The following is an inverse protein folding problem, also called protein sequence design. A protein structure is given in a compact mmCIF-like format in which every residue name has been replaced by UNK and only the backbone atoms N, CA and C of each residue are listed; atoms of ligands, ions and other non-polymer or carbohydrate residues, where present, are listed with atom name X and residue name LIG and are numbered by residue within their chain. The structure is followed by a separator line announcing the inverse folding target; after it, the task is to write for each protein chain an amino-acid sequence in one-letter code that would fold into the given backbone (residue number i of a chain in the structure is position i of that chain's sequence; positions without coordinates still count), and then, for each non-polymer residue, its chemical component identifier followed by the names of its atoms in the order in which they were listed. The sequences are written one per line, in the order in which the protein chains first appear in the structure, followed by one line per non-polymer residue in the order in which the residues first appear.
data_IF_451377560172
#
_entry.id   IF_451377560172
#
_cell.length_a   1.000
_cell.length_b   1.000
_cell.length_c   1.000
_cell.angle_alpha   90.00
_cell.angle_beta   90.00
_cell.angle_gamma   90.00
#
_symmetry.space_group_name_H-M   'P 1'
#
loop_
_entity.id
_entity.type
_entity.pdbx_description
1 polymer ?
#
# COMPACT_ATOMS: atom_id res chain seq x y z
N UNK A 1 -31.01 18.52 -53.69
CA UNK A 1 -30.59 18.37 -51.87
C UNK A 1 -29.31 19.12 -52.40
N UNK A 2 -29.56 20.55 -52.26
CA UNK A 2 -28.56 21.41 -52.36
C UNK A 2 -27.39 21.47 -51.77
N UNK A 3 -26.06 21.77 -52.24
CA UNK A 3 -24.81 21.85 -51.09
C UNK A 3 -25.12 22.03 -49.99
N UNK A 4 -25.48 23.18 -49.62
CA UNK A 4 -26.32 24.08 -48.28
C UNK A 4 -26.99 23.25 -47.64
N UNK A 5 -27.77 22.09 -47.79
CA UNK A 5 -28.19 21.21 -46.96
C UNK A 5 -27.40 19.99 -46.03
N UNK A 6 -26.11 19.94 -46.74
CA UNK A 6 -25.35 18.75 -45.92
C UNK A 6 -24.93 19.05 -44.37
N UNK A 7 -25.17 18.47 -43.85
CA UNK A 7 -24.27 18.66 -42.43
C UNK A 7 -22.62 18.83 -42.62
N UNK A 8 -22.65 19.55 -41.60
CA UNK A 8 -20.83 19.40 -41.83
C UNK A 8 -20.11 18.79 -41.11
N UNK A 9 -19.16 17.97 -41.22
CA UNK A 9 -18.49 16.69 -40.64
C UNK A 9 -17.91 17.05 -39.57
N UNK A 10 -17.26 18.03 -39.42
CA UNK A 10 -17.05 18.22 -38.04
C UNK A 10 -17.63 19.15 -37.13
N UNK A 11 -18.85 19.57 -37.05
CA UNK A 11 -19.77 20.27 -36.26
C UNK A 11 -20.80 19.21 -35.74
N UNK A 12 -20.89 18.66 -34.30
CA UNK A 12 -21.96 18.13 -33.61
C UNK A 12 -23.70 18.57 -33.81
N UNK A 13 -24.76 18.21 -34.14
CA UNK A 13 -25.82 18.56 -33.91
C UNK A 13 -25.89 18.06 -32.25
N UNK A 14 -25.76 16.96 -31.49
CA UNK A 14 -25.74 16.72 -29.88
C UNK A 14 -24.82 17.77 -29.01
N UNK A 15 -24.94 17.39 -28.13
CA UNK A 15 -24.48 18.41 -26.89
C UNK A 15 -23.90 20.23 -27.14
N UNK A 16 -25.20 20.66 -27.36
CA UNK A 16 -25.22 22.11 -27.38
C UNK A 16 -23.83 22.52 -28.51
N UNK A 17 -22.95 21.75 -29.01
CA UNK A 17 -21.78 22.13 -29.54
C UNK A 17 -21.85 23.33 -30.76
N UNK A 18 -23.32 23.23 -31.16
CA UNK A 18 -23.37 23.97 -32.40
C UNK A 18 -23.75 25.52 -31.56
N UNK A 19 -24.60 25.12 -30.60
CA UNK A 19 -24.71 26.73 -29.80
C UNK A 19 -23.50 27.21 -29.37
N UNK A 20 -22.53 26.56 -28.41
CA UNK A 20 -21.17 26.87 -28.60
C UNK A 20 -20.37 27.55 -29.95
N UNK A 21 -20.89 27.01 -31.11
CA UNK A 21 -19.97 27.52 -32.21
C UNK A 21 -20.58 28.94 -32.77
N UNK A 22 -21.83 29.07 -32.25
CA UNK A 22 -22.69 29.76 -32.85
C UNK A 22 -22.39 31.17 -31.54
N UNK A 23 -22.42 31.02 -30.38
CA UNK A 23 -21.57 32.04 -29.35
C UNK A 23 -20.03 32.21 -29.52
N UNK A 24 -19.17 31.48 -30.17
CA UNK A 24 -17.86 31.71 -30.45
C UNK A 24 -17.91 32.71 -31.86
N UNK A 25 -18.80 32.69 -32.56
CA UNK A 25 -18.87 33.10 -34.27
C UNK A 25 -19.75 34.57 -33.28
N UNK A 26 -20.01 35.03 -32.85
CA UNK A 26 -21.36 36.07 -32.06
C UNK A 26 -20.03 37.25 -31.35
N UNK A 27 -18.87 36.51 -30.99
CA UNK A 27 -18.01 37.11 -30.26
C UNK A 27 -16.62 37.72 -31.05
N UNK A 28 -16.62 37.03 -32.16
CA UNK A 28 -15.25 37.66 -33.18
C UNK A 28 -15.70 38.07 -34.95
N UNK A 29 -16.74 37.90 -34.82
CA UNK A 29 -17.73 38.85 -36.20
C UNK A 29 -18.08 40.25 -35.62
N UNK A 30 -17.90 40.90 -36.49
CA UNK A 30 -18.14 42.46 -36.00
C UNK A 30 -20.15 42.30 -36.52
N UNK A 31 -20.14 43.48 -35.76
CA UNK A 31 -21.97 43.53 -36.11
C UNK A 31 -21.75 43.87 -37.66
N UNK A 32 -21.11 44.79 -38.24
CA UNK A 32 -21.35 45.06 -39.49
C UNK A 32 -20.93 43.32 -40.24
N UNK A 33 -20.29 42.66 -40.07
CA UNK A 33 -20.33 41.65 -40.74
C UNK A 33 -21.10 40.46 -40.36
N UNK A 34 -21.80 40.53 -39.12
CA UNK A 34 -22.89 39.77 -39.30
C UNK A 34 -23.87 40.43 -39.81
N UNK A 35 -24.51 41.67 -39.84
CA UNK A 35 -25.51 41.94 -40.96
C UNK A 35 -25.70 41.50 -42.39
N UNK A 36 -24.48 41.09 -42.69
CA UNK A 36 -24.06 40.38 -44.07
C UNK A 36 -24.44 38.76 -44.29
N UNK A 37 -24.69 37.94 -43.10
CA UNK A 37 -24.88 37.01 -43.43
C UNK A 37 -26.29 36.73 -43.66
N UNK A 38 -26.67 35.42 -44.36
CA UNK A 38 -28.21 35.56 -44.50
C UNK A 38 -28.92 35.02 -43.37
N UNK A 39 -30.05 35.58 -43.38
CA UNK A 39 -31.07 35.06 -42.44
C UNK A 39 -30.83 36.49 -41.23
N UNK A 40 -32.29 36.60 -40.49
CA UNK A 40 -32.79 37.65 -39.46
C UNK A 40 -31.76 37.30 -38.57
N UNK A 41 -31.25 38.68 -38.20
CA UNK A 41 -30.43 38.73 -36.75
C UNK A 41 -30.71 37.95 -35.58
N UNK A 42 -32.00 37.39 -35.14
CA UNK A 42 -32.58 36.43 -34.57
C UNK A 42 -32.67 34.91 -34.88
N UNK A 43 -32.44 34.70 -36.22
CA UNK A 43 -32.91 33.06 -37.00
C UNK A 43 -31.02 33.04 -37.00
N UNK A 44 -30.51 33.51 -37.38
CA UNK A 44 -29.12 33.56 -38.34
C UNK A 44 -28.33 32.13 -37.18
N UNK A 45 -28.46 32.06 -35.91
CA UNK A 45 -27.81 31.27 -35.34
C UNK A 45 -28.65 30.54 -34.07
N UNK A 46 -29.65 30.05 -34.89
CA UNK A 46 -30.84 29.64 -33.81
C UNK A 46 -31.19 27.99 -33.58
N UNK A 47 -30.64 27.22 -35.39
CA UNK A 47 -30.07 26.16 -35.14
C UNK A 47 -29.21 25.40 -35.98
N UNK A 48 -29.03 24.41 -35.86
CA UNK A 48 -27.71 23.75 -36.10
C UNK A 48 -27.36 24.08 -37.49
N UNK A 49 -28.49 24.33 -38.27
CA UNK A 49 -28.92 24.04 -39.91
C UNK A 49 -28.22 25.95 -40.48
N UNK A 50 -28.48 26.48 -39.73
CA UNK A 50 -28.78 28.49 -39.43
C UNK A 50 -27.33 28.30 -39.11
N UNK A 51 -26.44 27.78 -38.19
CA UNK A 51 -25.00 27.98 -37.78
C UNK A 51 -24.13 27.16 -38.55
N UNK A 52 -24.64 26.30 -39.61
CA UNK A 52 -23.76 25.44 -40.40
C UNK A 52 -24.03 26.24 -41.43
N UNK A 53 -25.13 27.00 -41.75
CA UNK A 53 -24.87 28.04 -43.49
C UNK A 53 -24.22 29.13 -43.07
N UNK A 54 -24.18 29.65 -42.03
CA UNK A 54 -23.56 30.93 -41.39
C UNK A 54 -21.75 30.95 -41.21
N UNK A 55 -21.40 29.36 -40.71
CA UNK A 55 -20.06 29.18 -40.86
C UNK A 55 -19.64 28.52 -42.88
N UNK A 56 -20.56 28.04 -43.14
CA UNK A 56 -20.18 28.08 -45.27
C UNK A 56 -19.64 29.98 -45.48
N UNK A 57 -20.70 30.26 -45.53
CA UNK A 57 -20.67 31.94 -45.60
C UNK A 57 -18.78 32.66 -45.35
N UNK A 58 -18.81 32.27 -43.97
CA UNK A 58 -18.05 32.89 -43.22
C UNK A 58 -16.38 31.68 -44.26
N UNK A 59 -16.88 30.76 -44.08
CA UNK A 59 -15.56 29.68 -44.58
C UNK A 59 -15.11 30.48 -46.34
N UNK A 60 -15.89 30.98 -46.89
CA UNK A 60 -15.67 31.79 -48.34
C UNK A 60 -15.28 33.44 -48.01
N UNK A 61 -15.31 33.84 -46.97
CA UNK A 61 -15.06 35.04 -46.86
C UNK A 61 -13.94 35.43 -45.75
N UNK A 62 -14.16 34.33 -45.00
CA UNK A 62 -12.88 34.18 -43.85
C UNK A 62 -12.38 32.88 -43.44
N UNK A 63 -12.05 32.29 -44.08
CA UNK A 63 -11.00 30.78 -44.07
C UNK A 63 -10.38 30.65 -42.41
N UNK A 64 -9.49 31.44 -42.47
CA UNK A 64 -8.39 31.28 -41.30
C UNK A 64 -9.66 31.45 -39.80
N UNK A 65 -11.23 32.27 -39.75
CA UNK A 65 -11.56 32.33 -38.69
C UNK A 65 -12.15 31.03 -38.09
N UNK A 66 -12.66 30.06 -39.86
CA UNK A 66 -13.09 29.02 -39.06
C UNK A 66 -12.54 27.92 -39.23
N UNK A 67 -10.86 28.26 -39.58
CA UNK A 67 -9.99 26.87 -38.74
C UNK A 67 -9.93 26.98 -37.29
N UNK A 68 -9.69 28.38 -36.86
CA UNK A 68 -9.79 28.80 -35.84
C UNK A 68 -10.77 28.46 -34.87
N UNK A 69 -11.97 28.02 -35.06
CA UNK A 69 -13.71 27.65 -34.57
C UNK A 69 -12.83 26.24 -34.85
N UNK A 70 -12.64 25.06 -36.11
CA UNK A 70 -12.37 23.96 -35.35
C UNK A 70 -11.42 23.57 -34.60
N UNK A 71 -10.36 24.22 -34.30
CA UNK A 71 -9.30 23.94 -33.52
C UNK A 71 -10.02 23.91 -32.00
N UNK A 72 -10.58 24.99 -31.80
CA UNK A 72 -11.00 25.31 -30.51
C UNK A 72 -12.07 24.04 -30.50
N UNK A 73 -13.30 23.98 -30.97
CA UNK A 73 -14.25 22.74 -30.91
C UNK A 73 -13.39 21.50 -30.48
N UNK A 74 -12.11 21.08 -31.09
CA UNK A 74 -11.34 20.12 -31.12
C UNK A 74 -10.99 20.14 -29.41
N UNK A 75 -10.53 21.02 -29.04
CA UNK A 75 -9.89 21.74 -28.22
C UNK A 75 -10.57 21.23 -26.82
N UNK A 76 -11.92 21.79 -26.89
CA UNK A 76 -13.45 21.65 -26.31
C UNK A 76 -13.70 20.40 -25.72
N UNK A 77 -13.46 19.47 -26.99
CA UNK A 77 -13.92 17.63 -26.83
C UNK A 77 -12.42 17.61 -26.55
N UNK A 78 -11.46 17.42 -26.40
CA UNK A 78 -10.62 16.75 -25.82
C UNK A 78 -10.32 17.12 -24.22
N UNK A 79 -11.31 18.57 -23.99
CA UNK A 79 -10.87 19.09 -22.64
C UNK A 79 -12.61 18.72 -21.45
N UNK A 80 -13.73 18.08 -22.46
CA UNK A 80 -14.59 17.71 -21.65
C UNK A 80 -14.64 16.54 -21.17
N UNK A 81 -15.23 16.64 -20.08
CA UNK A 81 -15.07 15.29 -18.74
C UNK A 81 -15.40 14.33 -19.35
N UNK A 82 -15.93 13.89 -20.62
CA UNK A 82 -16.26 12.47 -21.58
C UNK A 82 -15.08 11.45 -21.12
N UNK A 83 -14.09 11.77 -21.13
CA UNK A 83 -12.93 10.86 -21.10
C UNK A 83 -11.90 10.65 -20.07
N UNK A 84 -12.80 10.87 -18.86
CA UNK A 84 -11.88 10.65 -17.44
C UNK A 84 -10.84 10.87 -17.31
N UNK A 85 -10.75 12.03 -17.89
CA UNK A 85 -9.50 12.83 -17.14
C UNK A 85 -9.81 14.48 -17.36
N UNK A 86 -9.69 14.69 -15.94
CA UNK A 86 -9.87 16.15 -15.59
C UNK A 86 -8.14 17.08 -15.71
N UNK A 87 -8.14 17.92 -15.82
CA UNK A 87 -6.88 18.51 -16.05
C UNK A 87 -6.81 19.18 -15.38
N UNK A 88 -6.18 19.25 -14.63
CA UNK A 88 -5.30 20.19 -13.22
C UNK A 88 -4.07 20.70 -14.01
N UNK A 89 -4.24 22.19 -13.68
CA UNK A 89 -2.95 23.32 -13.96
C UNK A 89 -2.38 23.64 -12.44
N UNK A 90 -0.71 22.91 -12.40
CA UNK A 90 -0.17 23.25 -11.90
C UNK A 90 0.93 24.67 -12.15
N UNK A 91 1.64 25.21 -11.38
CA UNK A 91 2.54 26.34 -11.52
C UNK A 91 3.88 26.08 -10.84
N UNK A 92 5.05 25.13 -11.71
CA UNK A 92 5.76 24.75 -10.87
C UNK A 92 7.48 25.77 -11.27
N UNK A 93 8.21 26.02 -10.33
CA UNK A 93 9.25 26.73 -10.51
C UNK A 93 9.91 26.29 -11.78
N UNK A 94 11.08 27.02 -12.09
CA UNK A 94 11.62 26.70 -13.50
C UNK A 94 12.56 25.63 -12.92
N UNK A 95 13.00 25.70 -12.12
CA UNK A 95 14.14 24.97 -11.14
C UNK A 95 13.44 23.37 -11.26
N UNK A 96 12.60 23.21 -10.65
CA UNK A 96 11.20 22.17 -10.56
C UNK A 96 11.33 21.59 -12.04
N UNK A 97 10.85 22.36 -12.57
CA UNK A 97 10.88 21.89 -14.27
C UNK A 97 11.75 20.98 -14.65
N UNK A 98 13.16 21.71 -14.93
CA UNK A 98 14.35 21.26 -15.30
C UNK A 98 14.34 20.14 -14.49
N UNK A 99 14.39 19.66 -13.41
CA UNK A 99 14.75 18.82 -12.20
C UNK A 99 13.51 17.36 -12.78
N UNK A 100 12.34 17.38 -12.87
CA UNK A 100 11.53 17.05 -13.58
C UNK A 100 11.63 16.06 -14.79
N UNK A 101 11.99 16.91 -15.84
CA UNK A 101 12.37 16.71 -16.93
C UNK A 101 14.05 15.33 -17.09
N UNK A 102 14.80 16.12 -15.71
CA UNK A 102 15.95 15.20 -16.50
C UNK A 102 15.64 13.80 -15.75
N UNK A 103 15.08 14.04 -14.56
CA UNK A 103 14.54 12.70 -14.17
C UNK A 103 13.89 12.19 -14.87
N UNK A 104 12.92 12.28 -15.61
CA UNK A 104 12.01 11.65 -16.83
C UNK A 104 12.82 11.22 -17.71
N UNK A 105 13.46 12.26 -18.24
CA UNK A 105 14.63 11.43 -19.61
C UNK A 105 15.65 10.26 -19.06
N UNK A 106 15.82 10.42 -18.09
CA UNK A 106 16.85 9.46 -17.68
C UNK A 106 16.10 8.02 -17.51
N UNK A 107 14.75 8.33 -17.00
CA UNK A 107 13.94 6.86 -16.70
C UNK A 107 13.28 6.51 -17.88
N UNK A 108 12.91 7.84 -19.02
CA UNK A 108 12.52 7.12 -20.70
C UNK A 108 11.04 6.91 -20.61
N UNK A 109 10.67 7.94 -19.39
CA UNK A 109 9.18 8.37 -19.18
C UNK A 109 8.92 9.67 -19.72
N UNK A 110 7.37 9.60 -19.82
CA UNK A 110 7.38 11.17 -19.92
C UNK A 110 6.57 12.02 -18.14
N UNK A 111 6.99 12.73 -18.11
CA UNK A 111 6.80 13.77 -16.45
C UNK A 111 5.35 13.06 -15.89
N UNK A 112 4.67 12.99 -16.95
CA UNK A 112 3.68 12.56 -15.60
C UNK A 112 3.50 10.72 -15.20
N UNK A 113 3.63 10.23 -15.85
CA UNK A 113 4.05 9.01 -15.91
C UNK A 113 5.38 8.34 -14.40
N UNK A 114 6.45 9.58 -14.37
CA UNK A 114 7.27 10.04 -13.77
C UNK A 114 6.80 10.50 -12.27
N UNK A 115 6.03 11.60 -12.30
CA UNK A 115 5.41 12.19 -11.02
C UNK A 115 4.50 10.76 -10.43
N UNK A 116 4.06 9.73 -11.32
CA UNK A 116 2.76 9.06 -10.78
C UNK A 116 4.03 8.27 -10.17
N UNK A 117 4.93 7.51 -10.71
CA UNK A 117 6.12 6.30 -9.92
C UNK A 117 6.46 7.16 -8.69
N UNK A 118 6.90 8.15 -8.46
CA UNK A 118 7.53 8.95 -7.34
C UNK A 118 6.12 8.57 -6.11
N UNK A 119 4.76 8.91 -6.82
CA UNK A 119 3.68 8.78 -5.50
C UNK A 119 3.39 7.27 -4.94
N UNK A 120 3.63 6.17 -6.08
CA UNK A 120 3.79 5.04 -5.87
C UNK A 120 4.43 4.58 -5.10
N UNK A 121 6.02 4.97 -5.50
CA UNK A 121 6.90 4.28 -4.49
C UNK A 121 6.85 4.99 -3.26
N UNK A 122 6.74 6.29 -3.07
CA UNK A 122 6.51 6.86 -1.57
C UNK A 122 5.29 5.93 -0.93
N UNK A 123 4.36 5.84 -1.59
CA UNK A 123 2.86 5.25 -0.83
C UNK A 123 3.43 3.70 -0.55
N UNK A 124 4.47 3.24 -1.37
CA UNK A 124 4.86 1.74 -1.32
C UNK A 124 5.95 1.88 -0.02
N UNK A 125 6.79 3.09 0.39
CA UNK A 125 8.10 3.04 1.25
C UNK A 125 6.91 2.85 2.48
N UNK A 126 6.26 3.76 2.47
CA UNK A 126 5.05 4.24 4.04
C UNK A 126 4.90 2.81 4.29
N UNK A 127 4.51 1.57 3.26
CA UNK A 127 3.36 0.82 3.93
C UNK A 127 4.48 -0.27 4.39
N UNK A 128 6.01 -0.50 3.46
CA UNK A 128 6.75 -1.28 3.85
C UNK A 128 7.86 -1.10 5.22
N UNK A 129 7.84 0.14 5.78
CA UNK A 129 8.43 0.77 6.87
C UNK A 129 7.23 0.17 7.61
N UNK A 130 6.22 0.13 7.72
CA UNK A 130 5.50 0.16 8.97
C UNK A 130 5.20 -1.72 8.85
N UNK A 131 4.97 -2.27 8.13
CA UNK A 131 5.20 -3.77 7.62
C UNK A 131 6.68 -3.92 8.69
N UNK A 132 7.58 -3.49 8.53
CA UNK A 132 8.35 -3.67 8.61
C UNK A 132 8.86 -3.48 10.50
N UNK A 133 8.07 -2.74 10.49
CA UNK A 133 7.90 -2.26 12.02
C UNK A 133 6.90 -3.29 13.13
N UNK A 134 5.81 -3.51 12.35
CA UNK A 134 5.19 -4.58 12.93
C UNK A 134 6.57 -5.67 12.85
N UNK A 135 6.58 -6.51 11.89
CA UNK A 135 7.14 -7.60 12.03
C UNK A 135 8.19 -7.93 13.05
N UNK A 136 9.12 -6.34 13.00
CA UNK A 136 10.30 -6.49 13.98
C UNK A 136 9.78 -6.29 15.59
N UNK A 137 8.50 -5.92 15.68
CA UNK A 137 7.84 -5.96 16.99
C UNK A 137 7.30 -7.64 17.09
N UNK A 138 6.87 -7.94 16.51
CA UNK A 138 6.22 -9.54 16.24
C UNK A 138 7.23 -10.26 16.36
N UNK A 139 8.49 -10.31 16.23
CA UNK A 139 10.00 -11.19 16.13
C UNK A 139 10.10 -10.68 17.36
N UNK A 140 10.40 -9.54 18.15
CA UNK A 140 10.89 -9.25 19.49
C UNK A 140 10.35 -9.95 20.54
N UNK A 141 8.73 -9.56 20.54
CA UNK A 141 7.75 -10.57 21.23
C UNK A 141 7.69 -11.87 21.44
N UNK A 142 8.19 -12.50 20.74
CA UNK A 142 7.93 -13.93 20.25
C UNK A 142 9.60 -14.10 20.62
N UNK A 143 10.35 -13.90 20.91
CA UNK A 143 11.86 -14.00 21.42
C UNK A 143 11.94 -13.55 23.04
N UNK A 144 11.14 -12.50 23.29
CA UNK A 144 10.56 -12.41 24.91
C UNK A 144 10.25 -13.60 25.34
N UNK A 145 9.31 -14.18 24.63
CA UNK A 145 7.94 -14.88 25.09
C UNK A 145 8.85 -16.29 25.52
N UNK A 146 9.71 -17.07 24.22
CA UNK A 146 10.13 -17.80 24.07
C UNK A 146 11.73 -18.05 25.62
N UNK A 147 12.14 -16.47 25.84
CA UNK A 147 13.40 -16.52 26.72
C UNK A 147 12.60 -16.65 27.98
N UNK A 148 11.72 -16.02 28.45
CA UNK A 148 10.75 -15.92 29.28
C UNK A 148 10.62 -17.14 29.86
N UNK A 149 9.58 -18.38 28.69
CA UNK A 149 9.21 -19.60 29.64
C UNK A 149 10.39 -20.62 29.39
N UNK A 150 11.67 -20.47 28.38
CA UNK A 150 12.99 -20.79 29.08
C UNK A 150 13.42 -20.70 30.41
N UNK A 151 13.20 -19.54 30.87
CA UNK A 151 13.97 -18.96 32.43
C UNK A 151 13.11 -19.78 33.27
N UNK A 152 11.36 -19.39 33.09
CA UNK A 152 10.55 -20.59 34.18
C UNK A 152 10.92 -22.25 34.22
N UNK A 153 11.37 -22.46 32.95
CA UNK A 153 11.24 -24.00 32.79
C UNK A 153 12.51 -24.29 33.59
N UNK A 154 13.75 -23.27 33.25
CA UNK A 154 15.02 -23.53 34.05
C UNK A 154 15.26 -23.54 35.80
N UNK A 155 13.93 -22.56 36.31
CA UNK A 155 13.86 -22.05 37.27
C UNK A 155 13.05 -23.24 38.33
N UNK A 156 12.18 -23.95 37.72
CA UNK A 156 11.31 -25.15 38.05
C UNK A 156 12.55 -26.54 37.88
N UNK A 157 13.20 -26.50 36.96
CA UNK A 157 14.08 -27.64 36.87
C UNK A 157 15.28 -27.24 38.27
N UNK A 158 15.60 -26.45 38.53
CA UNK A 158 16.70 -26.20 39.50
C UNK A 158 16.01 -26.08 40.77
N UNK A 159 14.50 -25.54 41.27
CA UNK A 159 14.02 -25.91 42.17
C UNK A 159 14.06 -27.31 42.32
N UNK A 160 12.85 -27.71 41.53
CA UNK A 160 13.03 -29.47 42.02
C UNK A 160 14.72 -30.52 42.20
N UNK A 161 15.35 -29.85 41.49
CA UNK A 161 17.01 -30.75 41.66
C UNK A 161 17.41 -30.07 43.18
N UNK A 162 17.03 -29.15 43.74
CA UNK A 162 17.31 -28.73 45.29
C UNK A 162 16.57 -29.32 46.07
N UNK A 163 15.44 -29.52 45.91
CA UNK A 163 14.79 -30.23 46.74
C UNK A 163 14.99 -31.87 47.04
N UNK A 164 15.66 -32.02 45.99
CA UNK A 164 16.09 -33.67 45.88
C UNK A 164 17.11 -33.54 46.80
N UNK A 165 18.22 -32.64 46.44
CA UNK A 165 19.60 -32.52 46.95
C UNK A 165 19.57 -32.10 48.47
N UNK A 166 18.90 -31.41 49.23
CA UNK A 166 18.31 -30.96 50.43
C UNK A 166 17.24 -32.04 51.04
N UNK A 167 16.92 -33.17 50.49
CA UNK A 167 16.55 -33.94 50.96
C UNK A 167 17.48 -35.37 50.89
N UNK A 168 18.58 -35.90 49.93
CA UNK A 168 19.34 -36.58 50.38
C UNK A 168 20.57 -36.38 51.24
N UNK A 169 21.13 -34.63 51.51
CA UNK A 169 22.00 -34.24 52.29
C UNK A 169 21.22 -34.49 53.92
N UNK A 170 20.19 -34.01 53.99
CA UNK A 170 19.17 -34.23 55.10
C UNK A 170 19.54 -35.97 55.18
N UNK A 171 19.23 -37.05 55.06
CA UNK A 171 19.46 -38.32 55.13
C UNK A 171 20.85 -38.68 55.30
N UNK A 172 21.82 -38.30 54.51
CA UNK A 172 23.01 -38.56 55.14
C UNK A 172 23.49 -37.91 56.55
N UNK A 173 23.47 -36.60 56.48
CA UNK A 173 23.29 -35.58 57.76
C UNK A 173 22.73 -36.70 58.85
N UNK A 174 21.87 -36.94 58.68
CA UNK A 174 21.18 -37.92 60.12
C UNK A 174 21.86 -39.37 60.39
N UNK A 175 21.97 -40.12 59.04
CA UNK A 175 22.98 -40.69 59.19
C UNK A 175 24.09 -40.56 60.00
N UNK A 176 25.23 -39.77 59.53
CA UNK A 176 26.06 -39.38 60.10
C UNK A 176 26.05 -39.05 61.79
N UNK A 177 25.01 -37.98 62.29
CA UNK A 177 24.43 -38.14 63.44
C UNK A 177 23.96 -39.12 64.28
N UNK A 178 23.40 -40.41 64.22
CA UNK A 178 23.11 -41.64 64.14
C UNK A 178 24.33 -42.56 64.71
N UNK A 179 25.44 -42.32 64.01
CA UNK A 179 26.15 -43.26 63.87
C UNK A 179 27.67 -42.17 63.42
N UNK A 180 28.75 -41.48 64.48
CA UNK A 180 29.01 -40.61 64.62
C UNK A 180 30.67 -41.45 64.71
N UNK A 181 30.79 -42.00 64.48
CA UNK A 181 32.20 -43.26 64.69
C UNK A 181 32.21 -44.33 64.23
N UNK A 182 31.09 -44.81 63.76
CA UNK A 182 30.92 -46.04 62.18
C UNK A 182 31.29 -44.90 60.92
N UNK A 183 32.12 -45.76 60.13
CA UNK A 183 32.31 -45.66 58.77
C UNK A 183 31.40 -46.59 58.37
N UNK A 184 30.50 -46.21 57.05
CA UNK A 184 29.79 -47.24 56.63
C UNK A 184 30.12 -48.44 56.30
N UNK A 185 29.69 -49.55 56.45
CA UNK A 185 29.80 -50.34 56.14
C UNK A 185 30.82 -51.05 54.77
N UNK A 186 31.50 -51.35 53.64
CA UNK A 186 31.74 -51.00 52.52
C UNK A 186 30.88 -52.43 51.85
N UNK A 187 30.13 -51.43 51.53
CA UNK A 187 29.29 -51.87 50.08
C UNK A 187 30.02 -52.08 48.57
N UNK A 188 29.70 -52.89 48.33
CA UNK A 188 30.72 -53.61 47.12
C UNK A 188 30.44 -52.08 45.96
N UNK A 189 31.42 -51.08 45.29
CA UNK A 189 31.24 -50.04 44.64
C UNK A 189 29.64 -50.33 43.56
N UNK A 190 29.72 -51.92 43.07
CA UNK A 190 28.87 -52.18 42.14
C UNK A 190 27.24 -51.86 42.60
N UNK A 191 26.85 -52.42 43.91
CA UNK A 191 25.55 -52.03 44.82
C UNK A 191 25.31 -50.69 45.22
N UNK A 192 26.45 -49.60 45.33
CA UNK A 192 26.07 -48.35 45.79
C UNK A 192 25.77 -47.77 44.11
N UNK A 193 26.79 -47.89 42.98
CA UNK A 193 26.24 -47.88 41.83
C UNK A 193 25.09 -47.95 41.25
N UNK A 194 24.60 -49.20 41.47
CA UNK A 194 23.22 -49.74 40.95
C UNK A 194 22.07 -48.70 42.05
N UNK A 195 22.08 -48.60 43.27
CA UNK A 195 21.00 -47.80 43.84
C UNK A 195 21.47 -46.11 43.38
N UNK A 196 22.18 -45.92 43.49
CA UNK A 196 23.00 -44.30 42.48
C UNK A 196 21.99 -43.84 41.12
N UNK A 197 22.00 -44.85 40.43
CA UNK A 197 21.15 -44.87 38.73
C UNK A 197 20.13 -45.02 38.99
N UNK A 198 19.87 -46.05 40.01
CA UNK A 198 17.77 -46.28 40.43
C UNK A 198 17.68 -44.56 40.48
N UNK A 199 18.23 -43.85 41.93
CA UNK A 199 17.86 -43.13 42.23
C UNK A 199 17.86 -41.33 41.31
N UNK A 200 18.96 -41.79 40.28
CA UNK A 200 19.28 -40.68 39.05
C UNK A 200 18.46 -40.93 38.00
N UNK A 201 18.15 -42.11 38.19
CA UNK A 201 16.56 -42.15 37.12
C UNK A 201 15.15 -41.64 37.21
N UNK A 202 15.04 -41.68 38.40
CA UNK A 202 13.49 -41.37 39.31
C UNK A 202 13.81 -39.80 39.01
N UNK A 203 14.81 -38.97 39.34
CA UNK A 203 15.13 -37.97 38.87
C UNK A 203 15.06 -37.19 37.79
N UNK A 204 15.86 -37.54 36.79
CA UNK A 204 16.06 -37.91 35.48
C UNK A 204 14.12 -38.26 34.79
N UNK A 205 13.69 -38.70 35.51
CA UNK A 205 12.06 -38.89 34.89
C UNK A 205 11.44 -38.01 34.92
N UNK A 206 11.50 -37.41 36.10
CA UNK A 206 10.68 -36.32 37.07
C UNK A 206 11.09 -34.81 36.31
N UNK A 207 12.59 -34.06 36.30
CA UNK A 207 12.55 -33.09 35.27
C UNK A 207 12.70 -33.39 34.07
N UNK A 208 12.40 -34.64 33.47
CA UNK A 208 11.34 -34.84 31.80
C UNK A 208 10.24 -34.51 31.86
N UNK A 209 9.55 -34.96 33.24
CA UNK A 209 7.75 -34.86 33.34
C UNK A 209 7.55 -33.25 33.21
N UNK A 210 8.86 -32.32 34.18
CA UNK A 210 8.74 -30.99 34.65
C UNK A 210 8.83 -30.12 32.73
N UNK A 211 9.99 -30.56 32.29
CA UNK A 211 9.76 -30.31 30.77
C UNK A 211 8.98 -30.44 29.87
N UNK A 212 8.21 -32.03 29.87
CA UNK A 212 6.84 -31.69 29.24
C UNK A 212 6.34 -31.67 29.43
N UNK A 213 5.49 -31.30 30.72
CA UNK A 213 4.23 -30.43 31.35
C UNK A 213 4.09 -29.28 30.63
N UNK A 214 5.42 -28.29 30.64
CA UNK A 214 5.41 -26.89 30.42
C UNK A 214 5.36 -26.87 28.95
N UNK A 215 6.31 -27.85 28.43
CA UNK A 215 6.11 -27.92 26.70
C UNK A 215 4.31 -27.98 25.95
N UNK A 216 3.84 -29.05 26.51
CA UNK A 216 2.00 -29.32 26.27
C UNK A 216 1.46 -27.70 26.73
N UNK A 217 1.61 -27.37 27.89
CA UNK A 217 1.25 -26.31 28.48
C UNK A 217 1.31 -24.67 27.52
N UNK A 218 2.15 -24.64 26.80
CA UNK A 218 2.68 -23.55 25.61
C UNK A 218 1.98 -23.88 24.25
N UNK A 219 2.42 -25.31 23.84
CA UNK A 219 1.63 -25.67 22.69
C UNK A 219 -0.04 -25.28 21.86
N UNK A 220 -0.65 -25.27 23.67
CA UNK A 220 -1.73 -25.22 23.69
C UNK A 220 -2.52 -23.84 23.30
N UNK A 221 -1.35 -22.71 23.78
CA UNK A 221 -1.09 -21.33 23.64
C UNK A 221 -1.11 -20.72 22.27
N UNK A 222 -0.70 -21.22 21.50
CA UNK A 222 -0.20 -20.65 19.98
C UNK A 222 -1.59 -21.12 18.94
N UNK A 223 -2.07 -22.32 19.25
CA UNK A 223 -3.40 -22.47 18.39
C UNK A 223 -4.82 -21.93 18.28
N UNK A 224 -4.88 -21.19 19.20
CA UNK A 224 -6.26 -20.34 19.56
C UNK A 224 -6.53 -18.72 18.88
N UNK A 225 -5.21 -17.76 18.45
CA UNK A 225 -5.74 -16.82 17.96
C UNK A 225 -5.54 -16.54 16.78
#
# INVERSE_FOLDING_TARGET
MSENEKPLKWLRKQDDEWKWAAEYLKHRLSADYMSKLKGDAFTRFASYEHVASAIRQIQQDMPVLVIRLQGAIRQRRYRSDSNGRQPITFTLTNETIDRLHAIAQKQKKDETATITSLIEEEGKALNAERDYKRQLKESVARKLAIANQQSALFEAQLDETLKYTERYLTLLARWELMWPDETPPTASDEDVSKLVESKMKDLKDKLAYIAFRDAVTTDRGHDER
#
